data_IF_514188438518
#
_entry.id   IF_514188438518
#
_cell.length_a   1.000
_cell.length_b   1.000
_cell.length_c   1.000
_cell.angle_alpha   90.00
_cell.angle_beta   90.00
_cell.angle_gamma   90.00
#
_symmetry.space_group_name_H-M   'P 1'
#
loop_
_entity.id
_entity.type
_entity.pdbx_description
1 polymer ?
#
# COMPACT_ATOMS: atom_id res chain seq x y z
N UNK A 1 -9.87 8.71 4.56
CA UNK A 1 -8.87 7.86 4.98
C UNK A 1 -7.90 7.40 3.60
N UNK A 2 -7.16 7.59 2.94
CA UNK A 2 -6.06 7.19 2.46
C UNK A 2 -4.88 6.69 2.85
N UNK A 3 -4.72 5.65 2.16
CA UNK A 3 -3.58 4.88 2.22
C UNK A 3 -2.51 4.60 0.73
N UNK A 4 -1.30 5.24 0.47
CA UNK A 4 -0.65 5.59 -0.67
C UNK A 4 0.93 5.38 -0.73
N UNK A 5 0.99 4.18 -1.41
CA UNK A 5 2.29 3.83 -1.30
C UNK A 5 3.44 4.92 -1.49
N UNK A 6 5.01 4.84 -0.82
CA UNK A 6 5.58 5.87 -1.54
C UNK A 6 6.65 6.30 -2.48
N UNK A 7 6.30 5.41 -3.66
CA UNK A 7 6.85 5.52 -4.85
C UNK A 7 6.30 6.41 -5.48
N UNK A 8 7.26 7.23 -6.28
CA UNK A 8 7.08 8.21 -6.92
C UNK A 8 6.10 8.27 -7.71
N UNK A 9 5.94 7.27 -8.75
CA UNK A 9 4.36 6.75 -9.52
C UNK A 9 3.42 7.39 -8.95
N UNK A 10 2.90 6.61 -7.37
CA UNK A 10 1.77 7.51 -6.38
C UNK A 10 2.29 8.85 -5.90
N UNK A 11 2.54 9.74 -6.48
CA UNK A 11 3.25 11.27 -6.04
C UNK A 11 2.18 11.77 -6.29
N UNK A 12 1.76 11.82 -7.58
CA UNK A 12 0.92 12.81 -8.02
C UNK A 12 -0.86 12.42 -7.01
N UNK A 13 -1.49 10.85 -6.86
CA UNK A 13 -2.34 10.66 -5.94
C UNK A 13 -2.24 11.51 -4.54
N UNK A 14 -1.02 11.06 -4.20
CA UNK A 14 -0.76 11.71 -2.89
C UNK A 14 -1.17 13.37 -2.78
N UNK A 15 -0.23 13.93 -3.65
CA UNK A 15 -0.91 15.17 -3.30
C UNK A 15 -1.84 15.95 -3.84
N UNK A 16 -2.48 15.40 -4.93
CA UNK A 16 -3.95 15.30 -4.64
C UNK A 16 -4.74 15.24 -3.61
N UNK A 17 -4.58 14.05 -3.26
CA UNK A 17 -5.68 13.90 -2.08
C UNK A 17 -5.04 14.44 -0.64
N UNK A 18 -4.27 15.71 -0.63
CA UNK A 18 -3.83 16.21 -0.03
C UNK A 18 -4.89 17.48 0.28
N UNK A 19 -4.19 18.05 -1.13
CA UNK A 19 -5.48 19.05 -1.93
C UNK A 19 -6.29 19.70 -1.63
N UNK A 20 -7.42 18.03 -1.22
CA UNK A 20 -8.42 17.90 -1.46
C UNK A 20 -8.88 17.32 0.19
N UNK A 21 -7.86 18.10 0.77
CA UNK A 21 -7.55 17.69 2.52
C UNK A 21 -8.39 16.66 3.26
N UNK A 22 -8.05 15.67 2.46
CA UNK A 22 -7.97 13.85 2.76
C UNK A 22 -6.61 13.60 3.46
N UNK A 23 -6.93 12.99 4.78
CA UNK A 23 -5.71 12.32 5.30
C UNK A 23 -5.10 10.90 4.85
N UNK A 24 -3.89 11.51 5.01
CA UNK A 24 -2.90 10.39 3.97
C UNK A 24 -2.10 9.27 5.29
N UNK A 25 -2.14 7.92 5.26
CA UNK A 25 -0.93 7.24 5.25
C UNK A 25 -0.29 7.03 4.39
N UNK A 26 1.06 6.81 4.64
CA UNK A 26 2.59 6.85 3.52
C UNK A 26 3.56 5.82 4.11
N UNK A 27 3.92 4.38 3.80
CA UNK A 27 4.66 3.57 4.19
C UNK A 27 6.11 4.62 4.31
N UNK A 28 6.84 4.28 5.74
CA UNK A 28 7.98 3.98 5.78
C UNK A 28 8.83 3.11 4.75
N UNK A 29 9.35 3.77 3.47
CA UNK A 29 9.88 3.10 2.85
C UNK A 29 10.89 1.69 3.05
N UNK A 30 10.30 0.53 2.76
CA UNK A 30 10.57 -1.19 2.83
C UNK A 30 10.12 -1.28 4.50
N UNK A 31 9.51 -0.46 4.87
CA UNK A 31 8.42 -0.85 5.81
C UNK A 31 9.57 -0.92 7.18
N UNK A 32 10.83 -0.03 7.43
CA UNK A 32 11.75 0.10 7.89
C UNK A 32 12.13 0.47 9.29
N UNK A 33 10.91 0.48 10.03
CA UNK A 33 11.09 1.12 11.36
C UNK A 33 9.71 0.50 11.65
N UNK A 34 9.72 0.71 13.47
CA UNK A 34 9.09 -0.06 14.08
C UNK A 34 7.17 0.44 14.20
N UNK A 35 7.47 2.32 13.86
CA UNK A 35 6.18 2.91 13.16
C UNK A 35 6.41 3.25 11.70
N UNK A 36 5.48 1.93 11.02
CA UNK A 36 6.09 1.83 9.61
C UNK A 36 5.18 2.50 8.76
N UNK A 37 4.28 3.90 8.97
CA UNK A 37 3.86 4.41 8.22
C UNK A 37 4.09 5.97 8.56
N UNK A 38 4.31 6.91 8.07
CA UNK A 38 4.04 8.04 7.92
C UNK A 38 2.48 8.96 7.89
N UNK A 39 2.04 10.04 9.09
CA UNK A 39 0.91 10.01 9.02
C UNK A 39 0.93 12.05 8.61
N UNK A 40 0.13 12.08 7.18
CA UNK A 40 -0.12 13.41 6.92
C UNK A 40 -1.30 13.58 6.75
N UNK A 41 -1.06 14.55 7.87
CA UNK A 41 -2.39 15.52 7.78
C UNK A 41 -2.35 16.78 7.36
N UNK A 42 -3.75 16.56 6.19
CA UNK A 42 -3.70 18.27 5.68
C UNK A 42 -4.05 19.61 5.84
N UNK A 43 -4.24 19.10 7.47
CA UNK A 43 -4.44 20.55 8.44
C UNK A 43 -2.85 21.12 8.98
N UNK A 44 -2.10 19.98 9.36
CA UNK A 44 -0.74 20.42 10.31
C UNK A 44 0.46 20.39 9.31
N UNK A 45 0.33 19.59 8.24
CA UNK A 45 1.43 19.05 7.42
C UNK A 45 2.39 19.89 6.34
N UNK A 46 3.37 20.48 6.31
CA UNK A 46 4.33 20.64 5.61
C UNK A 46 3.94 19.71 3.78
N UNK A 47 3.47 20.66 3.23
CA UNK A 47 3.26 19.94 1.86
C UNK A 47 4.78 19.33 1.17
N UNK A 48 5.53 19.24 1.12
CA UNK A 48 6.75 18.86 0.91
C UNK A 48 6.99 17.73 1.37
N UNK A 49 5.96 17.16 2.89
CA UNK A 49 6.34 15.86 2.95
C UNK A 49 5.15 15.01 2.07
N UNK A 50 4.38 14.97 1.29
CA UNK A 50 4.12 14.07 -0.05
C UNK A 50 5.45 13.20 -0.68
N UNK A 51 6.30 13.93 -0.43
CA UNK A 51 7.50 13.26 -1.13
C UNK A 51 8.14 11.99 -0.14
N UNK A 52 8.44 11.10 -0.46
CA UNK A 52 8.70 10.08 0.95
C UNK A 52 10.21 10.07 1.27
N UNK A 53 11.15 11.44 0.41
CA UNK A 53 12.23 11.61 1.05
C UNK A 53 12.19 12.57 1.78
N UNK A 54 11.39 13.48 1.52
CA UNK A 54 10.95 14.75 1.98
C UNK A 54 10.19 13.92 3.80
N UNK A 55 9.22 13.16 3.53
CA UNK A 55 8.53 12.56 4.79
C UNK A 55 9.41 12.28 6.14
N UNK A 56 10.64 11.68 5.71
CA UNK A 56 11.64 11.21 6.89
C UNK A 56 11.98 12.09 8.14
N UNK A 57 11.83 13.75 7.01
CA UNK A 57 12.34 14.55 7.96
C UNK A 57 10.93 15.70 8.43
N UNK A 58 9.84 15.77 7.96
CA UNK A 58 8.49 16.49 7.82
C UNK A 58 7.37 16.05 8.35
N UNK A 59 7.30 14.45 8.19
CA UNK A 59 5.99 13.84 8.99
C UNK A 59 6.38 13.11 9.84
N UNK A 60 5.82 13.19 11.12
CA UNK A 60 5.49 11.97 12.49
C UNK A 60 5.22 10.81 11.54
N UNK A 61 5.80 9.65 11.72
CA UNK A 61 5.79 8.28 11.78
C UNK A 61 4.84 7.97 12.79
N UNK A 62 4.16 6.24 12.76
CA UNK A 62 2.71 6.17 13.46
C UNK A 62 2.86 4.26 13.40
N UNK A 63 2.87 3.98 14.33
CA UNK A 63 2.56 2.52 14.27
C UNK A 63 1.19 2.51 14.05
N UNK A 64 0.54 0.89 14.44
CA UNK A 64 -0.60 0.48 13.24
C UNK A 64 -1.89 0.59 14.76
N UNK A 65 -1.73 1.11 15.99
CA UNK A 65 -2.46 1.15 16.83
C UNK A 65 -2.93 2.81 17.15
N UNK A 66 -1.88 3.43 16.42
CA UNK A 66 -2.04 4.66 16.26
C UNK A 66 -2.19 5.46 15.10
N UNK A 67 -3.00 4.41 14.09
CA UNK A 67 -4.03 4.64 12.79
C UNK A 67 -5.57 4.36 12.83
N UNK A 68 -6.05 5.18 12.13
CA UNK A 68 -7.61 5.28 11.87
C UNK A 68 -7.66 4.00 10.89
N UNK A 69 -8.68 3.14 10.70
CA UNK A 69 -8.60 2.47 9.61
C UNK A 69 -8.97 3.03 7.88
N UNK A 70 -8.42 2.23 6.82
CA UNK A 70 -8.25 3.42 5.73
C UNK A 70 -9.62 3.00 4.70
N UNK A 71 -10.25 3.89 4.06
CA UNK A 71 -11.30 3.84 2.88
C UNK A 71 -10.51 3.17 2.00
N UNK A 72 -9.72 3.66 1.69
CA UNK A 72 -9.10 3.47 0.07
C UNK A 72 -7.37 3.48 -0.02
N UNK A 73 -7.07 2.31 -0.49
CA UNK A 73 -5.28 2.02 -0.85
C UNK A 73 -5.22 1.94 -1.86
N UNK A 74 -3.83 2.81 -2.47
CA UNK A 74 -3.15 2.87 -3.88
C UNK A 74 -2.09 2.11 -3.75
N UNK A 75 -1.66 1.41 -4.20
CA UNK A 75 -0.56 0.56 -4.30
C UNK A 75 0.41 0.60 -5.80
N UNK A 76 1.67 0.68 -5.38
CA UNK A 76 2.62 0.15 -6.99
C UNK A 76 2.44 -0.75 -7.64
N UNK A 77 2.71 -0.82 -9.03
CA UNK A 77 2.38 -2.24 -9.60
C UNK A 77 3.13 -1.98 -10.86
N UNK A 78 4.15 -3.12 -11.62
CA UNK A 78 4.62 -2.92 -12.73
C UNK A 78 3.98 -3.71 -13.56
N UNK A 79 3.04 -4.76 -13.16
CA UNK A 79 2.24 -5.34 -14.52
C UNK A 79 0.45 -5.57 -13.61
N UNK A 80 -0.39 -5.75 -14.08
CA UNK A 80 -1.46 -5.89 -13.62
C UNK A 80 -2.30 -6.66 -14.98
N UNK A 81 -3.21 -7.42 -14.72
CA UNK A 81 -4.26 -8.09 -15.59
C UNK A 81 -5.70 -7.34 -14.91
N UNK A 82 -6.83 -8.19 -16.03
CA UNK A 82 -8.00 -7.67 -16.08
C UNK A 82 -8.81 -8.16 -15.24
N UNK A 83 -8.34 -9.03 -13.95
CA UNK A 83 -8.38 -9.89 -12.57
C UNK A 83 -8.06 -9.37 -11.93
N UNK A 84 -7.55 -8.16 -11.63
CA UNK A 84 -6.58 -7.83 -10.41
C UNK A 84 -5.43 -8.35 -9.95
N UNK A 85 -5.00 -9.08 -10.59
CA UNK A 85 -4.04 -9.71 -10.28
C UNK A 85 -2.48 -8.72 -10.64
N UNK A 86 -1.69 -8.75 -9.53
CA UNK A 86 -0.75 -7.36 -10.04
C UNK A 86 0.73 -8.28 -9.31
N UNK A 87 1.94 -7.78 -9.70
CA UNK A 87 3.10 -8.01 -10.09
C UNK A 87 3.95 -6.63 -9.26
N UNK A 88 4.52 -6.68 -8.29
CA UNK A 88 5.31 -5.70 -7.54
C UNK A 88 6.30 -5.52 -8.02
N UNK A 89 7.21 -4.56 -7.76
CA UNK A 89 8.41 -4.11 -8.15
C UNK A 89 9.75 -4.63 -7.68
N UNK A 90 9.80 -5.79 -6.46
CA UNK A 90 10.07 -6.80 -5.63
C UNK A 90 10.31 -6.50 -3.80
N UNK A 91 10.24 -7.71 -3.82
CA UNK A 91 10.56 -8.20 -2.09
C UNK A 91 9.10 -7.98 -1.32
N UNK A 92 7.77 -8.09 -1.72
CA UNK A 92 6.35 -8.00 -1.04
C UNK A 92 6.29 -6.79 -0.30
N UNK A 93 6.98 -6.02 -0.14
CA UNK A 93 6.50 -5.39 0.44
C UNK A 93 4.92 -4.40 0.60
N UNK A 94 4.67 -3.93 -0.73
CA UNK A 94 3.03 -4.18 -0.51
C UNK A 94 2.02 -5.32 -0.13
N UNK A 95 2.61 -6.17 -0.47
CA UNK A 95 1.78 -7.71 0.21
C UNK A 95 1.66 -7.54 1.55
N UNK A 96 3.02 -7.45 2.45
CA UNK A 96 3.38 -7.03 3.89
C UNK A 96 2.53 -6.08 3.87
N UNK A 97 2.34 -5.00 3.81
CA UNK A 97 1.75 -3.83 4.18
C UNK A 97 0.23 -4.08 4.20
N UNK A 98 -0.28 -4.35 3.00
CA UNK A 98 -1.67 -4.92 3.02
C UNK A 98 -1.86 -6.05 3.94
N UNK A 99 -1.24 -7.15 4.68
CA UNK A 99 -1.48 -8.14 5.07
C UNK A 99 -1.48 -7.54 6.87
N UNK A 100 -0.12 -6.63 7.54
CA UNK A 100 -0.43 -5.71 8.35
C UNK A 100 -1.47 -5.24 8.89
N UNK A 101 -2.41 -4.38 7.19
CA UNK A 101 -2.97 -3.41 8.10
C UNK A 101 -4.28 -4.12 8.04
N UNK A 102 -4.55 -5.42 7.14
CA UNK A 102 -5.79 -6.38 7.62
C UNK A 102 -5.54 -6.82 8.71
N UNK A 103 -4.92 -7.23 9.65
CA UNK A 103 -4.75 -8.10 10.80
C UNK A 103 -4.89 -6.64 11.73
N UNK A 104 -4.24 -6.01 11.69
CA UNK A 104 -4.42 -5.00 12.36
C UNK A 104 -6.47 -4.51 12.61
N UNK A 105 -6.69 -4.75 11.40
CA UNK A 105 -8.53 -4.14 11.47
C UNK A 105 -8.21 -2.98 10.42
N UNK A 106 -7.53 -2.50 9.65
CA UNK A 106 -7.42 -1.10 9.44
C UNK A 106 -7.55 -1.52 7.69
N UNK A 107 -7.50 -2.33 7.03
CA UNK A 107 -8.33 -2.55 6.03
C UNK A 107 -9.23 -3.60 6.43
N UNK A 108 -9.91 -3.31 5.68
CA UNK A 108 -11.60 -3.70 5.86
C UNK A 108 -11.62 -4.69 4.95
N UNK A 109 -12.72 -5.67 4.25
CA UNK A 109 -13.79 -6.05 3.09
C UNK A 109 -14.26 -5.10 2.40
N UNK A 110 -14.69 -3.93 2.95
CA UNK A 110 -14.75 -2.72 2.32
C UNK A 110 -14.19 -1.62 1.85
N UNK A 111 -13.00 -1.55 2.46
CA UNK A 111 -11.68 -1.18 1.63
C UNK A 111 -11.67 -1.14 0.68
N UNK A 112 -11.11 0.09 -0.46
CA UNK A 112 -11.09 -0.08 -2.30
C UNK A 112 -9.36 -0.19 -2.04
N UNK A 113 -9.02 -1.35 -2.81
CA UNK A 113 -7.12 -1.21 -3.30
C UNK A 113 -7.43 -1.09 -4.75
N UNK A 114 -6.24 -0.20 -4.94
CA UNK A 114 -6.68 0.28 -6.30
C UNK A 114 -4.54 0.71 -6.87
N UNK A 115 -4.60 0.49 -8.10
CA UNK A 115 -3.57 0.50 -9.12
C UNK A 115 -3.80 1.77 -9.72
N UNK A 116 -2.50 2.63 -9.65
CA UNK A 116 -2.33 3.27 -11.24
C UNK A 116 -1.03 3.01 -12.06
N UNK A 117 -1.42 2.48 -13.14
CA UNK A 117 -0.66 2.31 -14.31
C UNK A 117 -0.84 2.65 -15.59
N UNK A 118 0.25 2.57 -16.53
CA UNK A 118 -0.13 2.90 -18.10
C UNK A 118 -0.67 1.74 -18.53
N UNK A 119 -1.72 1.77 -19.84
CA UNK A 119 -2.22 0.74 -20.56
C UNK A 119 -1.48 -0.23 -20.68
N UNK A 120 0.14 -0.37 -21.19
CA UNK A 120 1.45 -1.12 -21.55
C UNK A 120 1.33 -2.47 -20.60
N UNK A 121 1.07 -1.78 -19.32
CA UNK A 121 1.01 -2.92 -18.28
C UNK A 121 0.00 -3.33 -17.73
N UNK A 122 -0.85 -3.75 -18.10
CA UNK A 122 -2.34 -4.55 -18.37
C UNK A 122 -2.22 -5.17 -19.30
N UNK A 123 -2.15 -6.56 -19.11
CA UNK A 123 -1.43 -7.84 -19.03
C UNK A 123 -2.83 -8.64 -19.38
N UNK A 124 -3.20 -9.71 -21.06
CA UNK A 124 -4.31 -10.26 -21.22
C UNK A 124 -4.30 -11.60 -20.34
N UNK A 125 -2.67 -11.79 -20.02
CA UNK A 125 -2.27 -13.78 -19.74
C UNK A 125 -2.58 -13.48 -18.15
N UNK A 126 -2.87 -14.42 -17.19
CA UNK A 126 -2.60 -14.70 -16.35
C UNK A 126 -1.52 -14.37 -15.76
N UNK A 127 -1.38 -13.85 -14.40
CA UNK A 127 -0.06 -13.80 -13.64
C UNK A 127 -0.12 -14.38 -12.79
N UNK A 128 1.23 -14.91 -11.94
CA UNK A 128 1.62 -15.74 -10.91
C UNK A 128 1.00 -14.85 -9.80
N UNK A 129 0.35 -15.71 -9.01
CA UNK A 129 -0.30 -14.82 -7.87
C UNK A 129 -0.21 -16.40 -6.23
N UNK A 130 -0.11 -16.01 -5.67
CA UNK A 130 0.39 -16.75 -4.31
C UNK A 130 -0.88 -16.13 -3.12
N UNK A 131 -0.68 -17.38 -1.90
CA UNK A 131 -1.89 -17.13 -1.33
C UNK A 131 -1.57 -15.40 -0.19
N UNK A 132 -0.49 -15.10 -0.28
CA UNK A 132 -0.20 -14.05 0.60
C UNK A 132 -0.22 -12.77 -0.29
N UNK A 133 -0.35 -12.77 -1.66
CA UNK A 133 -0.77 -12.16 -2.88
C UNK A 133 -2.62 -11.00 -2.59
N UNK A 134 -2.60 -9.87 -2.84
CA UNK A 134 -3.71 -9.07 -3.03
C UNK A 134 -3.95 -8.64 -4.71
N UNK A 135 -5.29 -8.73 -4.46
CA UNK A 135 -5.91 -8.41 -5.69
C UNK A 135 -6.37 -6.73 -5.71
N UNK A 136 -6.20 -5.98 -6.48
CA UNK A 136 -6.56 -4.67 -6.66
C UNK A 136 -8.33 -5.11 -7.13
N UNK A 137 -9.00 -4.15 -6.69
CA UNK A 137 -10.64 -3.73 -7.30
C UNK A 137 -10.48 -2.87 -8.44
N UNK A 138 -9.80 -1.92 -8.31
CA UNK A 138 -9.80 -1.04 -10.08
C UNK A 138 -8.19 -0.81 -10.11
N UNK A 139 -7.91 -0.96 -11.66
CA UNK A 139 -6.76 -0.35 -12.21
C UNK A 139 -7.31 1.09 -13.20
N UNK A 140 -6.66 1.83 -13.01
CA UNK A 140 -6.79 3.61 -13.34
C UNK A 140 -5.65 3.46 -14.40
N UNK A 141 -6.34 3.79 -15.64
CA UNK A 141 -5.41 4.01 -16.74
C UNK A 141 -5.11 5.50 -17.04
N UNK A 142 -4.19 5.76 -18.07
CA UNK A 142 -4.60 7.54 -18.40
C UNK A 142 -6.03 7.20 -19.34
N UNK A 143 -6.34 6.21 -20.17
CA UNK A 143 -7.19 6.04 -21.17
C UNK A 143 -8.60 5.22 -20.18
N UNK A 144 -8.71 5.21 -19.03
CA UNK A 144 -9.59 4.00 -18.67
C UNK A 144 -9.68 3.42 -17.30
N UNK A 145 -11.08 3.43 -16.49
CA UNK A 145 -10.55 2.67 -14.91
C UNK A 145 -11.49 1.16 -15.26
N UNK A 146 -10.60 0.14 -15.30
CA UNK A 146 -11.26 -1.37 -15.28
C UNK A 146 -11.72 -1.78 -13.73
N UNK A 147 -12.93 -1.64 -13.66
CA UNK A 147 -13.05 -2.83 -12.74
C UNK A 147 -12.62 -4.61 -12.66
N UNK A 148 -12.46 -5.15 -11.79
CA UNK A 148 -11.71 -6.46 -11.27
C UNK A 148 -12.70 -7.46 -11.12
N UNK A 149 -12.50 -8.52 -11.04
CA UNK A 149 -13.31 -9.53 -10.50
C UNK A 149 -13.02 -9.10 -9.11
N UNK A 150 -13.63 -9.90 -8.29
CA UNK A 150 -14.36 -10.26 -6.45
C UNK A 150 -12.71 -9.97 -6.18
N UNK A 151 -12.47 -9.79 -5.20
CA UNK A 151 -11.01 -8.85 -4.02
C UNK A 151 -11.09 -10.33 -3.80
N UNK A 152 -9.46 -10.91 -3.88
CA UNK A 152 -8.82 -11.29 -3.47
C UNK A 152 -7.95 -10.77 -2.19
N UNK A 153 -7.87 -11.53 -1.02
CA UNK A 153 -7.18 -10.70 -0.29
C UNK A 153 -6.68 -11.23 0.77
N UNK A 154 -5.23 -11.42 1.47
CA UNK A 154 -4.95 -11.82 2.43
C UNK A 154 -5.61 -11.72 3.74
N UNK A 155 -5.97 -12.65 4.80
CA UNK A 155 -6.75 -12.19 6.03
C UNK A 155 -5.94 -11.79 7.27
N UNK A 156 -4.55 -11.60 6.49
CA UNK A 156 -3.30 -11.68 7.73
C UNK A 156 -2.40 -11.34 7.08
N UNK A 157 -1.21 -11.86 8.30
CA UNK A 157 0.09 -12.14 7.77
C UNK A 157 0.47 -13.93 7.48
N UNK A 158 0.69 -14.37 6.56
CA UNK A 158 0.96 -15.78 6.20
C UNK A 158 2.57 -15.98 6.63
N UNK A 159 2.31 -16.26 7.39
CA UNK A 159 3.93 -16.22 8.75
C UNK A 159 4.64 -17.38 7.97
N UNK A 160 3.98 -18.27 7.09
CA UNK A 160 4.61 -19.67 6.45
C UNK A 160 6.21 -18.92 5.12
N UNK A 161 5.19 -17.67 4.61
CA UNK A 161 6.00 -16.88 3.30
C UNK A 161 6.81 -15.97 4.10
N UNK A 162 6.68 -15.42 5.12
CA UNK A 162 7.92 -14.79 5.85
C UNK A 162 9.31 -15.72 6.18
N UNK A 163 10.19 -15.07 5.46
CA UNK A 163 11.51 -15.45 5.62
C UNK A 163 12.05 -14.49 6.95
N UNK A 164 12.97 -15.49 7.17
CA UNK A 164 13.96 -15.14 8.53
C UNK A 164 14.64 -13.69 8.01
N UNK A 165 15.03 -13.25 6.91
CA UNK A 165 15.75 -12.02 6.10
C UNK A 165 14.75 -11.29 6.01
N UNK A 166 13.40 -11.13 6.01
CA UNK A 166 12.32 -10.30 5.71
C UNK A 166 12.13 -9.65 7.08
N UNK A 167 11.59 -10.59 7.95
CA UNK A 167 11.64 -10.62 9.69
C UNK A 167 12.51 -9.31 9.74
N UNK A 168 13.90 -10.21 9.71
CA UNK A 168 14.85 -9.13 10.72
C UNK A 168 15.26 -7.71 9.81
N UNK A 169 14.60 -7.53 8.19
CA UNK A 169 14.75 -6.38 7.55
C UNK A 169 13.09 -5.26 8.24
N UNK A 170 11.99 -5.84 8.59
CA UNK A 170 11.01 -5.32 8.90
C UNK A 170 10.66 -5.31 10.26
N UNK A 171 11.19 -4.37 11.35
CA UNK A 171 11.25 -4.12 12.71
C UNK A 171 9.88 -4.88 13.27
N UNK A 172 8.61 -4.05 12.74
CA UNK A 172 7.24 -4.25 12.88
C UNK A 172 6.74 -6.03 12.55
N UNK A 173 7.40 -6.90 12.15
CA UNK A 173 7.09 -7.91 12.23
C UNK A 173 7.70 -8.61 13.10
N UNK A 174 9.09 -8.13 13.96
CA UNK A 174 9.56 -8.64 14.40
C UNK A 174 9.21 -8.43 16.36
N UNK A 175 7.97 -7.55 16.11
CA UNK A 175 7.43 -7.21 17.24
C UNK A 175 5.92 -8.06 17.25
N UNK A 176 5.81 -8.43 16.06
CA UNK A 176 4.22 -9.19 15.96
C UNK A 176 5.00 -10.76 15.69
N UNK A 177 6.05 -11.30 15.25
CA UNK A 177 6.47 -12.69 15.52
C UNK A 177 7.15 -13.12 16.51
N UNK A 178 6.49 -13.91 17.45
CA UNK A 178 7.44 -14.95 18.28
C UNK A 178 8.77 -15.02 17.84
#
# INVERSE_FOLDING_TARGET
MLKANPDRAQLPVRQLALAQHKFVYMAVPKIATIKPFYALDPATMNPAAVDSKQAKLLAPSVSLDEMQPVDFTVCGSVAVNHHGTRIGKDASYSDIEVALLTEAGLIKPTTTIVTTVHQLHVIDEDLPETEHDFSVDYIATPDETIECGPPRRPTGLVHEHLTAEMVAAIPVLQALLP
#
